data_IF_486599492173
#
_entry.id   IF_486599492173
#
_cell.length_a   1.000
_cell.length_b   1.000
_cell.length_c   1.000
_cell.angle_alpha   90.00
_cell.angle_beta   90.00
_cell.angle_gamma   90.00
#
_symmetry.space_group_name_H-M   'P 1'
#
loop_
_entity.id
_entity.type
_entity.pdbx_description
1 polymer ?
#
# COMPACT_ATOMS: atom_id res chain seq x y z
N UNK A 1 6.98 23.25 9.11
CA UNK A 1 7.24 21.94 9.85
C UNK A 1 7.82 20.75 9.31
N UNK A 2 9.36 20.86 9.45
CA UNK A 2 10.20 19.95 8.70
C UNK A 2 9.78 18.70 9.43
N UNK A 3 9.17 17.89 8.42
CA UNK A 3 9.16 16.42 8.29
C UNK A 3 10.28 16.16 9.04
N UNK A 4 10.24 14.51 10.16
CA UNK A 4 10.94 13.79 10.96
C UNK A 4 11.87 12.87 9.92
N UNK A 5 12.32 12.26 10.34
CA UNK A 5 13.43 10.88 9.64
C UNK A 5 12.28 9.74 9.44
N UNK A 6 11.51 9.32 8.65
CA UNK A 6 10.27 8.58 8.64
C UNK A 6 10.81 7.91 7.17
N UNK A 7 10.44 6.76 7.63
CA UNK A 7 11.07 5.33 6.34
C UNK A 7 9.49 4.84 5.77
N UNK A 8 9.45 5.19 4.72
CA UNK A 8 8.41 3.99 3.88
C UNK A 8 8.74 2.75 3.83
N UNK A 9 7.96 1.70 5.37
CA UNK A 9 8.11 0.46 5.50
C UNK A 9 7.97 -0.45 4.17
N UNK A 10 6.64 0.17 3.53
CA UNK A 10 6.43 -0.36 2.41
C UNK A 10 7.74 -0.45 1.35
N UNK A 11 8.26 0.57 0.77
CA UNK A 11 9.37 0.80 -0.05
C UNK A 11 10.52 0.08 0.25
N UNK A 12 10.66 -0.20 1.26
CA UNK A 12 11.73 -1.03 1.99
C UNK A 12 11.27 -2.52 1.19
N UNK A 13 10.44 -3.07 1.64
CA UNK A 13 9.99 -4.48 0.56
C UNK A 13 10.11 -4.20 -1.08
N UNK A 14 9.32 -3.33 -1.50
CA UNK A 14 9.02 -3.33 -2.52
C UNK A 14 9.76 -1.86 -3.35
N UNK A 15 10.43 -1.99 -4.41
CA UNK A 15 10.97 -0.85 -4.93
C UNK A 15 10.78 -0.51 -5.97
N UNK A 16 10.59 1.39 -5.90
CA UNK A 16 10.07 1.89 -6.14
C UNK A 16 9.78 1.94 -7.99
N UNK A 17 10.34 1.45 -9.09
CA UNK A 17 10.28 1.10 -9.95
C UNK A 17 8.62 -0.20 -10.49
N UNK A 18 8.34 -0.52 -9.16
CA UNK A 18 7.41 -1.70 -8.81
C UNK A 18 5.82 -1.13 -8.77
N UNK A 19 5.26 -1.39 -9.21
CA UNK A 19 3.94 -1.03 -8.88
C UNK A 19 3.25 -1.48 -7.47
N UNK A 20 3.04 -0.77 -6.84
CA UNK A 20 2.57 -1.21 -5.49
C UNK A 20 1.48 0.24 -5.16
N UNK A 21 -0.03 -0.72 -5.89
CA UNK A 21 -1.25 0.11 -5.37
C UNK A 21 -2.12 -0.43 -4.41
N UNK A 22 -2.52 0.79 -3.62
CA UNK A 22 -3.53 0.58 -2.65
C UNK A 22 -5.32 0.69 -2.88
N UNK A 23 -5.35 1.41 -3.88
CA UNK A 23 -6.59 2.13 -4.38
C UNK A 23 -6.89 2.25 -6.17
N UNK A 24 -8.36 2.22 -6.36
CA UNK A 24 -8.37 2.21 -7.47
C UNK A 24 -9.99 2.68 -7.23
N UNK A 25 -10.36 3.57 -8.19
CA UNK A 25 -11.84 4.40 -8.71
C UNK A 25 -12.70 3.42 -8.78
N UNK A 26 -13.90 3.54 -7.94
CA UNK A 26 -15.08 3.22 -8.24
C UNK A 26 -15.72 3.49 -9.53
N UNK A 27 -15.30 4.39 -10.33
CA UNK A 27 -15.53 4.66 -11.91
C UNK A 27 -15.08 4.00 -13.06
N UNK A 28 -13.86 3.05 -12.48
CA UNK A 28 -13.54 1.78 -13.40
C UNK A 28 -13.85 0.52 -13.04
N UNK A 29 -14.81 -0.14 -13.07
CA UNK A 29 -15.56 -1.30 -12.60
C UNK A 29 -14.82 -2.69 -12.77
N UNK A 30 -14.10 -2.62 -14.47
CA UNK A 30 -13.46 -3.61 -14.20
C UNK A 30 -11.55 -3.08 -13.99
N UNK A 31 -11.33 -3.29 -12.84
CA UNK A 31 -10.28 -2.61 -11.73
C UNK A 31 -9.03 -3.04 -12.03
N UNK A 32 -8.82 -4.21 -12.28
CA UNK A 32 -8.26 -5.72 -12.19
C UNK A 32 -7.53 -5.34 -13.79
N UNK A 33 -8.58 -5.51 -14.72
CA UNK A 33 -7.95 -5.48 -16.27
C UNK A 33 -7.12 -4.67 -16.58
N UNK A 34 -7.35 -2.89 -16.17
CA UNK A 34 -6.59 -2.31 -16.24
C UNK A 34 -5.24 -1.86 -15.83
N UNK A 35 -5.67 -2.27 -14.54
CA UNK A 35 -4.77 -2.14 -13.18
C UNK A 35 -4.29 -0.54 -12.99
N UNK A 36 -4.70 0.29 -12.94
CA UNK A 36 -4.37 1.85 -13.50
C UNK A 36 -4.78 2.50 -11.70
N UNK A 37 -4.34 1.62 -10.52
CA UNK A 37 -4.47 2.12 -9.33
C UNK A 37 -3.56 3.49 -9.09
N UNK A 38 -3.69 3.88 -8.26
CA UNK A 38 -2.77 4.39 -7.20
C UNK A 38 -1.94 3.92 -5.85
N UNK A 39 -1.15 4.75 -5.13
CA UNK A 39 -0.64 4.30 -4.08
C UNK A 39 -0.91 5.60 -2.88
N UNK A 40 -2.18 5.62 -2.36
CA UNK A 40 -2.47 6.48 -1.78
C UNK A 40 -2.41 6.22 0.33
N UNK A 41 -2.35 4.99 0.81
CA UNK A 41 -2.11 4.27 1.75
C UNK A 41 -0.85 3.86 2.19
N UNK A 42 -0.23 4.01 3.33
CA UNK A 42 1.34 4.85 3.66
C UNK A 42 1.44 3.85 5.25
N UNK A 43 2.50 3.63 5.17
CA UNK A 43 2.90 3.02 6.87
C UNK A 43 4.11 3.57 6.54
N UNK A 44 4.61 4.71 7.85
CA UNK A 44 5.71 5.34 7.98
C UNK A 44 6.46 4.93 9.58
N UNK A 45 7.25 4.65 9.35
CA UNK A 45 8.20 4.77 11.06
C UNK A 45 9.33 5.43 11.23
N UNK A 46 9.52 5.21 12.33
CA UNK A 46 10.67 5.68 12.55
C UNK A 46 11.78 4.80 12.42
N UNK A 47 13.42 5.15 12.33
CA UNK A 47 14.12 3.91 11.68
C UNK A 47 14.54 2.52 12.37
N UNK A 48 14.38 2.82 13.98
CA UNK A 48 14.80 1.96 14.85
C UNK A 48 13.23 0.78 14.73
N UNK A 49 11.90 1.23 14.45
CA UNK A 49 10.86 0.25 14.18
C UNK A 49 11.23 0.00 12.85
N UNK A 50 11.03 0.66 11.44
CA UNK A 50 11.16 0.30 10.33
C UNK A 50 12.83 -0.63 9.96
N UNK A 51 13.47 -0.85 10.78
CA UNK A 51 14.42 -2.20 10.78
C UNK A 51 14.18 -3.14 11.30
N UNK A 52 12.98 -3.65 11.93
CA UNK A 52 12.47 -4.49 12.74
C UNK A 52 11.68 -5.21 12.01
N UNK A 53 10.88 -4.24 10.90
CA UNK A 53 9.70 -4.71 9.60
C UNK A 53 9.75 -6.18 8.92
N UNK A 54 9.64 -7.00 9.01
CA UNK A 54 10.02 -8.44 8.99
C UNK A 54 8.30 -8.57 7.44
N UNK A 55 7.90 -7.87 7.22
CA UNK A 55 7.35 -8.04 5.77
C UNK A 55 5.87 -6.68 5.88
N UNK A 56 5.80 -7.00 4.66
CA UNK A 56 4.57 -6.22 3.92
C UNK A 56 2.89 -6.84 3.22
N UNK A 57 2.15 -6.83 3.41
CA UNK A 57 0.95 -7.23 2.74
C UNK A 57 -0.16 -6.28 2.15
N UNK A 58 -0.62 -6.39 0.96
CA UNK A 58 -1.40 -5.56 -0.15
C UNK A 58 -2.32 -6.65 -0.16
N UNK A 59 -3.53 -6.64 0.79
CA UNK A 59 -4.32 -7.79 0.26
C UNK A 59 -5.67 -7.39 -0.96
N UNK A 60 -5.05 -6.81 -1.82
CA UNK A 60 -5.63 -6.52 -3.71
C UNK A 60 -6.37 -7.27 -3.80
N UNK A 61 -7.40 -8.70 -3.38
CA UNK A 61 -8.67 -9.05 -3.24
C UNK A 61 -9.34 -8.78 -3.07
N UNK A 62 -9.06 -7.68 -1.51
CA UNK A 62 -10.37 -7.45 -1.07
C UNK A 62 -11.08 -6.11 -1.74
N UNK A 63 -10.47 -5.87 -3.04
CA UNK A 63 -11.37 -4.95 -3.88
C UNK A 63 -12.12 -5.56 -5.08
N UNK A 64 -11.88 -7.11 -4.90
CA UNK A 64 -13.20 -7.83 -5.39
C UNK A 64 -14.14 -8.97 -4.96
N UNK A 65 -14.43 -8.40 -3.44
CA UNK A 65 -15.30 -8.72 -2.54
C UNK A 65 -16.49 -7.79 -2.59
N UNK A 66 -17.97 -7.90 -1.67
CA UNK A 66 -18.87 -7.79 -2.52
C UNK A 66 -19.03 -6.09 -1.86
N UNK A 67 -19.57 -5.36 -2.18
CA UNK A 67 -19.20 -3.77 -2.01
C UNK A 67 -18.14 -3.76 -1.28
N UNK A 68 -17.05 -3.53 -2.34
CA UNK A 68 -15.80 -3.38 -1.43
C UNK A 68 -15.68 -2.22 -0.93
N UNK A 69 -14.50 -1.80 -0.54
CA UNK A 69 -13.96 -0.15 -0.33
C UNK A 69 -13.15 0.27 -1.74
N UNK A 70 -12.69 0.67 -2.49
CA UNK A 70 -12.10 1.73 -3.36
C UNK A 70 -11.03 1.86 -3.03
N UNK A 71 -10.26 1.22 -1.63
CA UNK A 71 -8.82 1.22 -1.02
C UNK A 71 -9.11 -0.51 -0.73
N UNK A 72 -7.69 -0.77 -0.56
CA UNK A 72 -7.24 -1.86 -0.34
C UNK A 72 -6.58 -2.01 1.71
N UNK A 73 -6.95 -2.78 2.45
CA UNK A 73 -6.25 -2.93 3.70
C UNK A 73 -4.44 -3.04 3.18
N UNK A 74 -3.50 -2.50 3.77
CA UNK A 74 -2.42 -2.44 4.08
C UNK A 74 -1.78 -3.23 5.11
N UNK A 75 -0.64 -4.11 5.33
CA UNK A 75 -0.10 -4.20 6.72
C UNK A 75 1.16 -4.48 6.33
N UNK A 76 1.84 -4.32 7.73
CA UNK A 76 2.81 -4.25 8.15
C UNK A 76 3.63 -5.02 9.16
N UNK A 77 4.17 -6.02 9.11
CA UNK A 77 4.59 -7.09 10.35
C UNK A 77 6.07 -6.52 11.09
N UNK A 78 6.35 -6.41 12.32
CA UNK A 78 7.51 -6.24 12.80
C UNK A 78 8.06 -7.22 14.00
#
# INVERSE_FOLDING_TARGET
QAAGPWVDVMRRFVPPEEKLFTWWSYRSPNWEASNRGRRLDHIWAAADMAARAQGIKVIKEARGWERPSDHVPVIATF
#
